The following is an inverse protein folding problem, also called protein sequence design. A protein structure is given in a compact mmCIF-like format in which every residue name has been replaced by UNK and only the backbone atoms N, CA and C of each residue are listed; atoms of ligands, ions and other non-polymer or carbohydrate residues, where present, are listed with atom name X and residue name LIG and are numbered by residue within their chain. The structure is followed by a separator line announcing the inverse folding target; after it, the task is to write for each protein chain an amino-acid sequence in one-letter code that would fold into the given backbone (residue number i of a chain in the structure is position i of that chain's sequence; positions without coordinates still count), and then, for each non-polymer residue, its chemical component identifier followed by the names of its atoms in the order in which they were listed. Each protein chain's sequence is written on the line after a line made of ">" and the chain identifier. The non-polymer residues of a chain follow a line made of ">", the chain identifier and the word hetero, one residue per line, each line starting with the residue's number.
data_IF_927882328085
#
_entry.id   IF_927882328085
#
_cell.length_a   1.000
_cell.length_b   1.000
_cell.length_c   1.000
_cell.angle_alpha   90.00
_cell.angle_beta   90.00
_cell.angle_gamma   90.00
#
_symmetry.space_group_name_H-M   'P 1'
#
loop_
_entity.id
_entity.type
_entity.pdbx_description
1 polymer ?
#
# COMPACT_ATOMS: atom_id res chain seq x y z
N UNK A 1 -3.64 0.03 -15.28
CA UNK A 1 -3.26 0.88 -14.51
C UNK A 1 -4.57 1.32 -13.67
N UNK A 2 -4.34 1.46 -12.24
CA UNK A 2 -5.43 2.87 -12.26
C UNK A 2 -5.17 4.65 -13.00
N UNK A 3 -6.30 4.71 -13.09
CA UNK A 3 -6.17 6.23 -13.87
C UNK A 3 -4.86 7.26 -13.71
N UNK A 4 -3.95 6.85 -13.03
CA UNK A 4 -2.97 7.34 -13.18
C UNK A 4 -1.65 6.90 -13.76
N UNK A 5 -0.38 7.89 -14.83
CA UNK A 5 0.37 7.20 -15.12
C UNK A 5 1.41 8.16 -15.51
N UNK A 6 2.73 8.61 -15.27
CA UNK A 6 3.71 9.42 -15.63
C UNK A 6 4.13 8.71 -17.07
N UNK A 7 4.43 9.43 -18.08
CA UNK A 7 4.89 9.67 -19.66
C UNK A 7 6.25 10.51 -19.33
N UNK A 8 7.30 9.48 -19.49
CA UNK A 8 8.59 10.46 -19.84
C UNK A 8 9.07 10.41 -21.00
N UNK A 9 9.70 10.97 -21.82
CA UNK A 9 10.24 11.24 -23.05
C UNK A 9 11.45 11.96 -23.07
N UNK A 10 12.21 11.86 -24.25
CA UNK A 10 14.03 12.28 -24.91
C UNK A 10 13.30 12.91 -25.79
N UNK A 11 13.61 14.35 -26.30
CA UNK A 11 14.19 14.33 -27.77
C UNK A 11 15.39 15.31 -27.49
N UNK A 12 15.72 15.22 -29.07
CA UNK A 12 16.87 16.00 -29.39
C UNK A 12 17.08 16.68 -30.78
N UNK A 13 17.51 17.84 -31.18
CA UNK A 13 17.94 18.25 -32.39
C UNK A 13 19.41 17.74 -33.06
N UNK A 14 19.47 18.17 -34.08
CA UNK A 14 20.75 18.02 -34.85
C UNK A 14 21.36 19.15 -34.49
N UNK A 15 20.38 20.42 -34.50
CA UNK A 15 21.48 21.78 -34.23
C UNK A 15 21.18 22.56 -32.53
N UNK A 16 20.94 21.37 -31.47
CA UNK A 16 20.85 20.99 -30.07
C UNK A 16 19.86 20.97 -29.56
N UNK A 17 19.68 20.95 -28.32
CA UNK A 17 18.42 20.55 -27.58
C UNK A 17 17.49 22.42 -27.43
N UNK A 18 18.88 23.35 -27.66
CA UNK A 18 18.62 24.80 -27.12
C UNK A 18 17.29 25.38 -28.30
N UNK A 19 17.27 23.97 -29.19
CA UNK A 19 16.22 24.80 -30.29
C UNK A 19 15.16 24.22 -30.57
N UNK A 20 14.66 23.22 -29.68
CA UNK A 20 13.83 22.81 -29.11
C UNK A 20 12.31 23.77 -29.20
N UNK A 21 11.09 24.34 -28.91
CA UNK A 21 10.16 24.81 -29.11
C UNK A 21 9.22 24.87 -27.89
N UNK A 22 7.96 23.35 -28.46
CA UNK A 22 7.43 22.58 -27.29
C UNK A 22 7.59 21.57 -27.36
N UNK A 23 6.83 20.63 -26.68
CA UNK A 23 6.25 19.43 -26.87
C UNK A 23 4.46 19.59 -27.06
N UNK A 24 4.13 18.46 -27.57
CA UNK A 24 2.70 18.23 -27.93
C UNK A 24 2.69 16.93 -27.26
N UNK A 25 1.79 16.61 -26.58
CA UNK A 25 0.88 15.16 -26.69
C UNK A 25 -1.15 15.54 -26.86
N UNK A 26 -1.29 14.28 -27.19
CA UNK A 26 -3.04 13.66 -27.12
C UNK A 26 -2.99 12.51 -26.02
N UNK A 27 -4.18 12.42 -26.41
CA UNK A 27 -4.71 11.77 -25.18
C UNK A 27 -6.00 11.39 -25.88
N UNK A 28 -6.24 9.30 -26.47
CA UNK A 28 -7.79 9.09 -26.73
C UNK A 28 -7.73 9.52 -28.31
N UNK A 29 -6.86 9.91 -29.91
CA UNK A 29 -7.21 10.59 -30.30
C UNK A 29 -8.48 9.65 -30.76
N UNK A 30 -9.28 10.51 -31.98
CA UNK A 30 -9.93 9.33 -33.00
C UNK A 30 -9.46 9.22 -34.03
N UNK A 31 -9.73 7.56 -34.44
CA UNK A 31 -8.99 7.14 -35.35
C UNK A 31 -9.38 8.22 -37.42
N UNK A 32 -8.44 8.62 -37.63
CA UNK A 32 -8.66 9.53 -38.74
C UNK A 32 -9.37 10.64 -38.87
N UNK A 33 -9.53 11.53 -37.79
CA UNK A 33 -9.88 12.55 -37.39
C UNK A 33 -8.59 13.52 -36.60
N UNK A 34 -9.55 14.88 -36.60
CA UNK A 34 -8.82 16.08 -36.05
C UNK A 34 -7.62 15.48 -34.83
N UNK A 35 -6.60 16.06 -34.40
CA UNK A 35 -5.80 15.41 -33.45
C UNK A 35 -6.20 16.36 -32.34
N UNK A 36 -6.66 16.55 -31.00
CA UNK A 36 -6.51 17.82 -30.34
C UNK A 36 -5.00 17.79 -29.37
N UNK A 37 -4.29 18.46 -30.01
CA UNK A 37 -2.69 18.38 -29.38
C UNK A 37 -2.76 19.44 -28.37
N UNK A 38 -2.44 19.33 -26.71
CA UNK A 38 -2.01 19.95 -25.74
C UNK A 38 -0.54 20.08 -25.90
N UNK A 39 -0.21 21.70 -25.32
CA UNK A 39 1.40 21.93 -25.31
C UNK A 39 1.78 21.93 -24.25
N UNK A 40 2.78 21.07 -24.19
CA UNK A 40 3.84 21.73 -22.96
C UNK A 40 5.02 22.18 -23.22
N UNK A 41 6.06 23.14 -22.22
CA UNK A 41 7.22 23.92 -22.57
C UNK A 41 8.49 22.72 -22.89
N UNK A 42 9.04 23.14 -23.69
CA UNK A 42 10.15 22.41 -24.21
C UNK A 42 11.13 21.86 -22.89
N UNK A 43 11.33 22.51 -21.87
CA UNK A 43 11.59 21.70 -20.37
C UNK A 43 10.87 21.34 -19.70
N UNK A 44 9.91 20.71 -20.27
CA UNK A 44 9.23 19.39 -19.56
C UNK A 44 8.61 18.39 -20.37
N UNK A 45 9.59 17.41 -19.97
CA UNK A 45 9.90 16.29 -20.64
C UNK A 45 9.20 14.96 -20.13
N UNK A 46 8.07 15.24 -19.31
CA UNK A 46 7.02 14.32 -19.11
C UNK A 46 6.01 14.72 -18.50
N UNK A 47 4.77 13.94 -18.33
CA UNK A 47 3.64 14.33 -17.81
C UNK A 47 3.09 13.22 -17.10
N UNK A 48 2.11 13.66 -15.88
CA UNK A 48 1.45 12.85 -15.39
C UNK A 48 0.32 12.90 -15.55
N UNK A 49 -0.40 11.71 -16.32
CA UNK A 49 -1.96 11.61 -15.86
C UNK A 49 -2.77 11.59 -14.99
N UNK A 50 -3.62 12.16 -14.71
CA UNK A 50 -4.52 11.80 -13.47
C UNK A 50 -6.19 11.27 -14.16
N UNK A 51 -7.04 11.30 -13.16
CA UNK A 51 -8.57 10.56 -13.92
C UNK A 51 -8.78 12.13 -14.72
N UNK A 52 -8.75 13.39 -14.35
CA UNK A 52 -8.84 14.39 -14.78
C UNK A 52 -8.09 14.93 -16.04
N UNK A 53 -7.97 14.19 -16.65
CA UNK A 53 -6.82 14.18 -17.98
C UNK A 53 -7.22 14.13 -19.09
N UNK A 54 -8.48 13.07 -18.98
CA UNK A 54 -9.65 12.96 -19.54
C UNK A 54 -8.94 11.20 -20.35
N UNK A 55 -8.54 10.47 -19.23
CA UNK A 55 -8.19 9.02 -19.36
C UNK A 55 -9.81 8.12 -19.27
N UNK A 56 -9.61 7.04 -20.38
CA UNK A 56 -10.78 6.37 -20.74
C UNK A 56 -10.69 5.28 -19.67
N UNK A 57 -11.73 5.39 -18.67
CA UNK A 57 -11.74 4.41 -17.44
C UNK A 57 -12.60 3.23 -17.96
N UNK A 58 -12.03 1.85 -17.65
CA UNK A 58 -12.60 0.31 -17.90
C UNK A 58 -12.38 0.44 -19.13
N UNK A 59 -11.28 1.15 -20.55
CA UNK A 59 -11.21 1.05 -21.64
C UNK A 59 -9.77 1.08 -21.80
N UNK A 60 -9.23 0.87 -23.36
CA UNK A 60 -7.75 0.85 -24.20
C UNK A 60 -7.55 2.29 -24.21
N UNK A 61 -6.48 3.17 -23.25
CA UNK A 61 -5.76 4.40 -23.77
C UNK A 61 -5.08 4.32 -24.91
N UNK A 62 -4.73 5.36 -25.41
CA UNK A 62 -3.70 5.84 -26.20
C UNK A 62 -3.27 7.43 -26.22
N UNK A 63 -1.76 7.14 -25.66
CA UNK A 63 -0.80 8.39 -25.53
C UNK A 63 -0.11 8.83 -26.73
N UNK A 64 -0.18 10.09 -27.16
CA UNK A 64 0.45 10.32 -28.39
C UNK A 64 1.31 11.38 -28.31
N UNK A 65 2.44 11.54 -28.49
CA UNK A 65 3.77 12.71 -28.10
C UNK A 65 4.68 13.18 -29.24
N UNK A 66 4.66 14.10 -29.85
CA UNK A 66 5.50 15.06 -30.46
C UNK A 66 6.17 16.11 -30.10
N UNK A 67 7.72 16.47 -30.20
CA UNK A 67 8.26 17.89 -30.28
C UNK A 67 8.07 18.38 -31.64
N UNK A 68 8.27 19.96 -31.24
CA UNK A 68 8.38 20.70 -32.60
C UNK A 68 9.79 21.55 -32.12
N UNK A 69 10.47 22.08 -33.15
CA UNK A 69 11.64 23.06 -32.98
C UNK A 69 11.14 24.57 -33.35
N UNK A 70 11.94 25.62 -32.98
CA UNK A 70 12.03 26.70 -33.35
C UNK A 70 11.65 26.99 -34.98
N UNK A 71 11.87 26.28 -36.02
CA UNK A 71 11.61 26.37 -37.49
C UNK A 71 9.81 25.38 -37.53
N UNK A 72 9.27 25.78 -36.72
CA UNK A 72 7.75 25.05 -36.36
C UNK A 72 7.67 23.53 -37.09
N UNK A 73 9.18 23.25 -37.27
CA UNK A 73 9.09 21.30 -37.96
C UNK A 73 8.72 20.69 -37.01
N UNK A 74 7.84 19.50 -36.85
CA UNK A 74 7.75 18.74 -36.03
C UNK A 74 8.76 17.48 -35.94
N UNK A 75 8.69 16.58 -35.00
CA UNK A 75 9.22 15.36 -35.43
C UNK A 75 8.02 14.06 -35.66
N UNK A 76 8.88 12.64 -35.77
CA UNK A 76 7.63 11.89 -36.09
C UNK A 76 7.11 11.87 -34.57
N UNK A 77 5.62 11.27 -34.78
CA UNK A 77 4.78 10.93 -33.59
C UNK A 77 5.15 9.76 -32.73
N UNK A 78 4.92 9.60 -31.86
CA UNK A 78 5.46 8.71 -30.95
C UNK A 78 4.01 7.70 -30.33
N UNK A 79 4.17 7.03 -30.07
CA UNK A 79 2.76 6.67 -29.42
C UNK A 79 2.96 5.46 -28.44
N UNK A 80 2.03 5.39 -27.57
CA UNK A 80 1.90 4.40 -26.53
C UNK A 80 0.50 3.92 -26.29
N UNK A 81 -0.31 2.84 -26.39
CA UNK A 81 0.94 1.44 -26.27
C UNK A 81 1.43 1.24 -28.01
N UNK A 82 2.26 0.59 -28.17
CA UNK A 82 3.12 0.09 -29.39
C UNK A 82 1.89 -0.61 -29.96
N UNK A 83 2.13 -0.50 -31.60
CA UNK A 83 1.29 -1.62 -32.37
C UNK A 83 0.94 -2.63 -31.79
N UNK A 84 -0.31 -3.40 -31.21
CA UNK A 84 -0.16 -4.82 -30.94
C UNK A 84 -0.51 -5.10 -28.98
N UNK A 85 0.10 -3.93 -28.39
CA UNK A 85 0.37 -3.68 -27.02
C UNK A 85 -1.17 -3.18 -26.59
N UNK A 86 -1.52 -3.58 -25.45
CA UNK A 86 -2.84 -2.78 -24.62
C UNK A 86 -2.09 -1.77 -23.48
N UNK A 87 -2.91 -0.67 -23.33
CA UNK A 87 -2.84 0.21 -22.19
C UNK A 87 -4.68 -0.18 -21.44
N UNK A 88 -4.83 -1.03 -20.96
CA UNK A 88 -6.27 -1.00 -20.86
C UNK A 88 -5.90 -0.36 -18.55
N UNK A 89 -6.90 1.25 -18.77
CA UNK A 89 -6.85 2.11 -17.31
C UNK A 89 -8.18 1.05 -16.50
N UNK A 90 -8.14 0.52 -15.76
CA UNK A 90 -8.95 0.57 -14.32
C UNK A 90 -9.88 1.70 -13.49
N UNK A 91 -10.76 1.95 -13.75
CA UNK A 91 -11.60 2.34 -13.27
C UNK A 91 -11.85 2.15 -11.74
N UNK A 92 -11.60 2.98 -10.22
CA UNK A 92 -11.69 2.69 -8.85
C UNK A 92 -12.90 1.81 -9.11
N UNK A 93 -12.66 0.86 -7.75
CA UNK A 93 -14.49 0.74 -7.10
C UNK A 93 -13.81 1.21 -5.01
N UNK A 94 -14.54 1.82 -5.24
CA UNK A 94 -15.18 2.08 -3.83
C UNK A 94 -13.97 3.43 -3.67
N UNK A 95 -13.87 3.32 -2.24
CA UNK A 95 -12.98 4.61 -1.68
C UNK A 95 -11.85 3.97 -0.94
N UNK A 96 -11.87 2.62 -1.11
CA UNK A 96 -10.99 1.46 0.10
C UNK A 96 -10.09 0.77 -1.22
N UNK A 97 -8.56 1.11 -0.93
CA UNK A 97 -7.88 0.35 -1.71
C UNK A 97 -7.26 -0.63 -0.47
N UNK A 98 -7.44 -1.91 -0.91
CA UNK A 98 -6.50 -3.08 -0.80
C UNK A 98 -5.05 -3.11 -1.31
N UNK A 99 -4.41 -3.14 -1.02
CA UNK A 99 -2.89 -3.33 -1.08
C UNK A 99 -2.22 -4.85 -0.72
N UNK A 100 -2.23 -6.13 -1.71
CA UNK A 100 -1.99 -6.94 -1.43
C UNK A 100 -0.27 -7.05 -1.77
N UNK A 101 0.27 -7.06 -0.59
CA UNK A 101 2.38 -7.27 -0.84
C UNK A 101 2.74 -8.44 0.30
N UNK A 102 2.00 -9.28 -0.09
CA UNK A 102 1.96 -10.93 0.60
C UNK A 102 2.54 -11.70 -0.73
N UNK A 103 3.73 -11.85 -0.54
CA UNK A 103 4.85 -12.44 -1.34
C UNK A 103 4.63 -14.06 -1.39
N UNK A 104 3.71 -14.80 -0.58
CA UNK A 104 4.10 -16.31 -0.47
C UNK A 104 2.84 -16.77 -1.82
N UNK A 105 3.32 -18.11 -2.09
CA UNK A 105 3.28 -19.07 -3.45
C UNK A 105 1.42 -18.98 -3.42
N UNK A 106 0.50 -18.80 -2.62
CA UNK A 106 -1.27 -18.89 -2.61
C UNK A 106 -1.63 -17.83 -2.00
N UNK A 107 -2.12 -16.87 -2.23
CA UNK A 107 -2.74 -15.55 -1.49
C UNK A 107 -4.20 -15.67 -1.82
N UNK A 108 -4.54 -16.64 -2.38
CA UNK A 108 -6.37 -16.41 -2.80
C UNK A 108 -7.12 -16.91 -1.64
N UNK A 109 -6.61 -17.32 -0.95
CA UNK A 109 -7.31 -17.95 0.63
C UNK A 109 -7.48 -16.47 1.58
N UNK A 110 -6.48 -15.92 1.44
CA UNK A 110 -6.58 -14.81 2.23
C UNK A 110 -7.00 -13.49 1.75
N UNK A 111 -7.20 -13.17 0.64
CA UNK A 111 -7.82 -12.40 -0.19
C UNK A 111 -9.19 -12.71 -0.66
N UNK A 112 -9.80 -14.26 -0.62
CA UNK A 112 -11.04 -14.08 -0.12
C UNK A 112 -11.72 -13.64 1.35
N UNK A 113 -10.70 -14.04 1.99
CA UNK A 113 -10.93 -13.73 3.72
C UNK A 113 -11.03 -12.43 3.77
N UNK A 114 -10.26 -11.34 3.08
CA UNK A 114 -10.12 -9.78 3.42
C UNK A 114 -11.62 -9.18 2.75
N UNK A 115 -11.89 -10.02 1.40
CA UNK A 115 -13.38 -9.42 0.21
C UNK A 115 -14.00 -9.61 1.36
N UNK A 116 -14.17 -10.60 1.63
CA UNK A 116 -15.71 -10.83 3.06
C UNK A 116 -15.78 -10.10 3.79
N UNK A 117 -15.05 -9.49 4.25
CA UNK A 117 -14.90 -8.47 5.74
C UNK A 117 -14.97 -7.22 4.88
N UNK A 118 -14.23 -6.69 4.02
CA UNK A 118 -15.07 -5.94 3.32
C UNK A 118 -16.23 -5.98 2.54
N UNK A 119 -16.57 -6.73 2.22
CA UNK A 119 -18.29 -6.45 1.62
C UNK A 119 -19.09 -6.65 3.06
N UNK A 120 -18.57 -7.59 4.33
CA UNK A 120 -19.73 -7.20 5.25
C UNK A 120 -19.55 -5.47 6.05
N UNK A 121 -18.41 -4.95 5.77
CA UNK A 121 -18.09 -3.55 6.73
C UNK A 121 -18.72 -2.86 5.52
N UNK A 122 -19.65 -3.49 4.27
CA UNK A 122 -20.42 -2.04 3.36
C UNK A 122 -19.19 -1.87 2.09
N UNK A 123 -18.04 -1.81 2.16
CA UNK A 123 -16.99 -0.95 1.53
C UNK A 123 -16.29 -1.65 0.49
N UNK A 124 -16.96 -1.17 -0.73
CA UNK A 124 -16.64 -1.67 -2.17
C UNK A 124 -15.01 -1.17 -2.44
N UNK A 125 -14.12 -1.88 -2.70
CA UNK A 125 -12.93 -1.97 -2.68
C UNK A 125 -12.08 -2.02 -4.14
N UNK A 126 -10.96 -1.86 -4.43
CA UNK A 126 -9.90 -2.11 -5.69
C UNK A 126 -8.92 -2.81 -4.49
N UNK A 127 -8.23 -3.27 -5.35
CA UNK A 127 -7.23 -4.31 -5.35
C UNK A 127 -6.15 -3.95 -5.96
N UNK A 128 -4.80 -4.00 -5.43
CA UNK A 128 -3.44 -3.44 -5.71
C UNK A 128 -2.72 -4.38 -5.19
N UNK A 129 -2.32 -5.23 -6.39
CA UNK A 129 -1.65 -6.83 -6.39
C UNK A 129 0.16 -6.47 -6.81
N UNK A 130 0.65 -5.87 -5.38
CA UNK A 130 1.88 -5.47 -4.89
C UNK A 130 3.11 -6.30 -5.15
N UNK A 131 2.23 -8.09 -4.51
CA UNK A 131 2.90 -9.48 -4.38
C UNK A 131 3.27 -10.08 -5.98
N UNK A 132 2.66 -9.31 -6.68
CA UNK A 132 2.22 -9.99 -8.81
C UNK A 132 2.66 -9.05 -9.21
N UNK A 133 2.87 -7.89 -9.40
CA UNK A 133 2.85 -7.10 -10.29
C UNK A 133 3.83 -5.79 -10.03
N UNK A 134 4.30 -6.20 -8.83
CA UNK A 134 5.56 -5.13 -8.35
C UNK A 134 4.72 -3.42 -8.16
N UNK A 135 5.88 -3.07 -7.59
CA UNK A 135 5.94 -1.35 -7.53
C UNK A 135 5.46 -0.77 -8.97
N UNK A 136 4.85 0.36 -9.10
CA UNK A 136 5.00 0.91 -10.79
C UNK A 136 6.36 1.86 -10.44
N UNK A 137 6.62 1.67 -11.74
CA UNK A 137 7.73 2.42 -12.67
C UNK A 137 8.38 3.94 -11.61
N UNK A 138 7.41 4.46 -11.86
CA UNK A 138 7.27 5.83 -10.98
C UNK A 138 6.78 5.60 -9.58
N UNK A 139 7.38 6.37 -8.73
CA UNK A 139 6.94 6.60 -7.62
C UNK A 139 5.82 7.60 -7.64
N UNK A 140 6.23 8.72 -8.51
CA UNK A 140 4.81 9.56 -8.49
C UNK A 140 3.57 9.02 -9.15
N UNK A 141 3.62 8.12 -9.97
CA UNK A 141 2.48 7.07 -10.06
C UNK A 141 1.93 6.69 -9.07
N UNK A 142 2.79 5.53 -8.33
CA UNK A 142 2.56 5.35 -6.90
C UNK A 142 1.43 6.38 -6.03
N UNK A 143 2.63 7.00 -5.56
CA UNK A 143 2.31 8.33 -4.92
C UNK A 143 0.20 8.71 -5.60
N UNK A 144 0.39 8.84 -6.68
CA UNK A 144 -1.15 9.42 -6.93
C UNK A 144 -1.92 8.35 -7.33
N UNK A 145 -1.46 7.48 -7.38
CA UNK A 145 -2.39 6.00 -7.53
C UNK A 145 -3.11 5.66 -5.89
N UNK A 146 -1.99 6.00 -4.77
CA UNK A 146 -2.81 5.87 -3.36
C UNK A 146 -3.75 7.09 -3.37
N UNK A 147 -3.78 8.15 -3.72
CA UNK A 147 -4.51 9.26 -3.67
C UNK A 147 -5.94 9.64 -4.14
N UNK A 148 -5.94 8.18 -5.07
CA UNK A 148 -7.03 7.93 -5.49
C UNK A 148 -8.36 7.27 -4.59
N UNK A 149 -7.99 7.29 -3.40
CA UNK A 149 -7.92 6.72 -2.28
C UNK A 149 -8.42 7.14 -1.07
N UNK A 150 -9.51 6.93 -0.43
CA UNK A 150 -9.85 7.79 0.88
C UNK A 150 -9.15 6.75 2.48
N UNK A 151 -8.88 5.25 2.28
CA UNK A 151 -8.58 4.25 2.70
C UNK A 151 -8.03 3.09 2.37
N UNK A 152 -6.82 3.03 3.13
CA UNK A 152 -5.97 1.54 2.64
C UNK A 152 -5.81 0.58 3.85
N UNK A 153 -6.14 -0.63 3.25
CA UNK A 153 -5.41 -2.12 3.93
C UNK A 153 -4.69 -2.15 3.13
N UNK A 154 -3.17 -2.16 4.23
CA UNK A 154 -1.88 -2.55 3.44
C UNK A 154 -1.75 -4.02 4.48
N UNK A 155 -1.75 -5.77 3.91
CA UNK A 155 -1.84 -6.41 3.58
C UNK A 155 -0.20 -6.92 3.34
N UNK A 156 0.79 -7.18 4.35
CA UNK A 156 1.79 -7.25 3.85
C UNK A 156 2.43 -9.22 4.51
N UNK A 157 3.28 -9.42 4.14
CA UNK A 157 4.34 -10.30 4.66
C UNK A 157 5.62 -9.71 5.84
N UNK A 158 6.42 -11.13 5.97
CA UNK A 158 8.04 -10.20 6.51
C UNK A 158 8.76 -9.52 5.68
N UNK A 159 8.15 -9.81 4.07
CA UNK A 159 9.14 -9.24 3.08
C UNK A 159 8.59 -7.76 2.03
N UNK A 160 8.29 -6.92 2.60
CA UNK A 160 7.17 -5.96 2.30
C UNK A 160 7.76 -4.76 1.18
N UNK A 161 6.95 -4.44 0.76
CA UNK A 161 7.15 -3.03 -0.67
C UNK A 161 7.40 -1.81 0.47
N UNK A 162 6.89 -1.68 1.76
CA UNK A 162 6.57 -0.69 2.46
C UNK A 162 7.62 0.09 2.99
N UNK A 163 9.31 -0.23 2.89
CA UNK A 163 10.08 0.52 2.57
C UNK A 163 10.34 1.69 1.33
N UNK A 164 9.93 0.77 0.61
CA UNK A 164 10.21 1.45 -1.04
C UNK A 164 8.89 2.28 -1.43
N UNK A 165 7.99 2.03 -0.59
CA UNK A 165 6.53 2.42 0.04
C UNK A 165 6.34 3.87 0.16
N UNK A 166 7.60 4.33 0.99
CA UNK A 166 7.36 5.37 2.64
C UNK A 166 7.05 6.38 2.06
N UNK A 167 7.64 7.04 0.79
CA UNK A 167 7.22 8.49 0.11
C UNK A 167 6.09 8.76 -0.36
N UNK A 168 5.25 7.19 -1.36
CA UNK A 168 3.92 7.48 -1.23
C UNK A 168 2.97 7.74 -0.16
N UNK A 169 3.22 6.96 0.63
CA UNK A 169 2.47 6.44 1.98
C UNK A 169 2.37 7.88 2.87
N UNK A 170 3.57 8.46 2.87
CA UNK A 170 3.48 9.68 3.23
C UNK A 170 3.00 10.96 2.59
N UNK A 171 2.56 10.84 1.38
CA UNK A 171 1.96 11.69 0.50
C UNK A 171 0.62 11.36 0.58
N UNK A 172 0.36 10.38 0.38
CA UNK A 172 -1.22 10.23 0.81
C UNK A 172 -1.96 10.37 2.32
N UNK A 173 -0.94 10.08 3.36
CA UNK A 173 -1.55 10.40 4.69
C UNK A 173 -1.20 11.92 4.76
N UNK A 174 -0.82 12.82 4.19
CA UNK A 174 -0.37 13.89 3.93
C UNK A 174 -1.42 14.76 3.35
N UNK A 175 -2.26 13.92 2.66
CA UNK A 175 -3.49 14.46 1.88
C UNK A 175 -5.15 14.59 2.21
N UNK A 176 -4.73 13.68 3.70
CA UNK A 176 -6.07 13.45 4.46
C UNK A 176 -6.27 11.39 4.42
N UNK A 177 -5.45 10.78 3.89
CA UNK A 177 -5.20 9.56 3.32
C UNK A 177 -5.37 8.70 4.91
N UNK A 178 -5.88 7.44 4.93
CA UNK A 178 -6.18 6.93 6.26
C UNK A 178 -5.62 5.38 5.82
N UNK A 179 -4.75 4.88 6.61
CA UNK A 179 -4.02 3.18 6.57
C UNK A 179 -4.31 2.37 7.48
N UNK A 180 -4.99 1.00 7.56
CA UNK A 180 -4.08 -0.34 7.85
C UNK A 180 -3.49 -0.95 7.80
N UNK A 181 -2.26 -1.50 8.68
CA UNK A 181 -0.80 -2.10 8.38
C UNK A 181 -1.26 -3.37 8.77
N UNK A 182 -1.36 -4.71 8.21
CA UNK A 182 -1.16 -6.11 9.08
C UNK A 182 -0.48 -6.99 7.93
N UNK A 183 0.07 -8.08 8.79
CA UNK A 183 0.16 -9.51 8.32
C UNK A 183 1.26 -9.80 8.61
N UNK A 184 2.26 -8.92 9.10
CA UNK A 184 3.64 -8.98 9.49
C UNK A 184 4.58 -10.54 9.65
N UNK A 185 3.86 -11.68 9.43
CA UNK A 185 5.11 -13.43 8.91
C UNK A 185 5.71 -13.39 8.66
N UNK A 186 6.45 -14.85 9.01
CA UNK A 186 7.31 -14.91 8.06
C UNK A 186 8.74 -15.57 8.85
N UNK A 187 9.55 -16.59 7.78
CA UNK A 187 10.85 -16.93 8.26
C UNK A 187 12.16 -15.80 8.35
N UNK A 188 11.67 -15.09 7.28
CA UNK A 188 12.90 -14.05 6.86
C UNK A 188 12.55 -12.68 7.25
N UNK A 189 11.48 -12.67 8.68
CA UNK A 189 11.27 -11.11 9.23
C UNK A 189 12.23 -10.83 10.34
N UNK A 190 13.43 -11.60 10.71
CA UNK A 190 14.50 -10.78 11.65
C UNK A 190 15.31 -10.11 10.85
N UNK A 191 15.54 -10.30 9.41
CA UNK A 191 16.57 -9.74 8.67
C UNK A 191 16.39 -8.28 8.37
N UNK A 192 14.59 -8.53 8.09
CA UNK A 192 13.67 -7.44 7.02
C UNK A 192 13.19 -6.50 8.27
N UNK A 193 12.66 -6.84 8.92
CA UNK A 193 11.59 -6.25 9.95
C UNK A 193 12.74 -5.68 10.82
N UNK A 194 14.17 -6.25 11.27
CA UNK A 194 14.78 -5.56 12.12
C UNK A 194 15.67 -4.29 10.92
N UNK A 195 15.77 -4.84 9.45
CA UNK A 195 15.99 -3.39 8.79
C UNK A 195 15.09 -2.07 8.23
N UNK A 196 14.05 -2.45 8.29
CA UNK A 196 12.62 -2.20 8.59
C UNK A 196 12.30 -1.02 9.71
N UNK A 197 12.81 -1.60 10.43
CA UNK A 197 12.77 -0.40 11.98
C UNK A 197 14.06 -0.21 12.45
N UNK A 198 15.05 -0.72 12.46
CA UNK A 198 16.61 -0.23 12.62
C UNK A 198 17.28 0.66 11.37
N UNK A 199 16.43 1.37 10.68
CA UNK A 199 16.94 2.72 10.02
C UNK A 199 17.12 3.91 11.48
N UNK A 200 18.05 3.86 12.33
CA UNK A 200 18.15 5.03 13.13
C UNK A 200 19.14 5.63 12.46
N UNK A 201 19.95 5.33 11.58
CA UNK A 201 20.79 6.47 11.01
C UNK A 201 20.55 7.01 9.89
N UNK A 202 19.68 6.62 9.04
CA UNK A 202 18.92 7.72 8.11
C UNK A 202 17.68 8.39 8.72
N UNK A 203 17.49 9.47 7.45
CA UNK A 203 15.83 10.40 8.07
C UNK A 203 15.04 9.85 7.29
N UNK A 204 15.32 8.53 6.85
CA UNK A 204 14.69 7.82 6.60
C UNK A 204 13.61 6.97 6.51
N UNK A 205 13.42 6.70 8.13
CA UNK A 205 12.72 5.86 8.81
C UNK A 205 11.37 5.54 8.78
N UNK A 206 10.88 4.11 8.42
CA UNK A 206 9.47 3.83 8.36
C UNK A 206 9.03 4.36 10.11
N UNK A 207 9.23 4.85 11.11
CA UNK A 207 9.07 5.34 11.98
C UNK A 207 8.24 6.60 11.78
N UNK A 208 8.14 7.02 10.60
CA UNK A 208 8.40 8.54 10.33
C UNK A 208 6.43 8.78 10.47
N UNK A 209 6.17 7.71 9.56
CA UNK A 209 4.70 7.47 10.01
C UNK A 209 3.80 6.74 10.56
N UNK A 210 4.68 5.79 11.06
CA UNK A 210 3.73 4.68 12.09
C UNK A 210 3.71 5.66 13.74
N UNK A 211 3.01 5.12 14.48
CA UNK A 211 2.23 5.08 15.51
C UNK A 211 3.13 4.38 16.52
N UNK A 212 4.60 4.49 16.37
CA UNK A 212 5.49 3.56 17.12
C UNK A 212 7.01 4.78 16.96
N UNK A 213 7.77 4.00 18.33
CA UNK A 213 9.03 4.64 18.17
C UNK A 213 10.03 3.49 18.32
N UNK A 214 9.73 2.23 18.15
CA UNK A 214 10.56 1.25 17.97
C UNK A 214 10.40 0.13 18.21
N UNK A 215 10.40 -1.05 17.78
CA UNK A 215 10.06 -2.46 18.29
C UNK A 215 10.81 -3.10 18.71
N UNK A 216 10.76 -4.18 20.04
CA UNK A 216 11.41 -5.12 20.73
C UNK A 216 12.41 -5.66 19.86
N UNK A 217 13.46 -5.68 20.39
CA UNK A 217 14.66 -6.56 20.63
C UNK A 217 14.63 -7.98 20.62
N UNK A 218 14.23 -9.02 19.55
CA UNK A 218 14.33 -10.25 19.39
C UNK A 218 15.54 -11.02 19.78
N UNK A 219 16.80 -10.34 20.90
CA UNK A 219 17.92 -11.18 20.75
C UNK A 219 18.18 -12.10 21.75
N UNK A 220 18.03 -13.30 21.26
CA UNK A 220 18.32 -14.51 22.17
C UNK A 220 17.07 -15.30 22.72
N UNK A 221 16.20 -15.69 22.16
CA UNK A 221 15.15 -16.63 22.19
C UNK A 221 13.89 -17.18 21.43
N UNK A 222 14.66 -18.10 20.44
CA UNK A 222 14.19 -18.30 18.85
C UNK A 222 13.08 -19.09 19.27
N UNK A 223 11.43 -18.70 19.82
CA UNK A 223 10.66 -18.99 19.78
C UNK A 223 9.34 -18.02 20.35
N UNK A 224 9.30 -17.03 19.15
CA UNK A 224 8.33 -16.18 19.45
C UNK A 224 6.59 -16.76 18.45
N UNK A 225 5.99 -17.38 19.11
CA UNK A 225 4.87 -18.36 18.85
C UNK A 225 3.69 -18.33 19.73
N UNK A 226 2.23 -17.50 19.08
CA UNK A 226 1.53 -17.43 19.64
C UNK A 226 0.15 -18.18 19.06
N UNK A 227 -0.31 -19.06 19.98
CA UNK A 227 -1.03 -20.26 19.20
C UNK A 227 -2.67 -20.13 19.43
N UNK A 228 -3.13 -20.50 18.59
CA UNK A 228 -4.88 -21.02 18.70
C UNK A 228 -5.36 -20.63 20.18
N UNK A 229 -6.06 -19.80 20.08
CA UNK A 229 -6.95 -19.91 21.53
C UNK A 229 -6.38 -18.53 22.16
N UNK A 230 -5.48 -18.32 21.61
CA UNK A 230 -4.79 -16.73 22.66
C UNK A 230 -5.85 -15.88 22.28
N UNK A 231 -6.26 -15.49 23.53
CA UNK A 231 -7.20 -14.10 23.88
C UNK A 231 -6.42 -13.21 23.99
N UNK A 232 -6.33 -11.86 23.27
CA UNK A 232 -5.57 -10.64 23.18
C UNK A 232 -5.98 -9.42 24.39
N UNK A 233 -5.36 -9.04 25.00
CA UNK A 233 -5.60 -8.24 26.19
C UNK A 233 -6.38 -7.10 25.42
N UNK A 234 -7.20 -6.75 25.66
CA UNK A 234 -8.09 -5.38 24.84
C UNK A 234 -7.60 -4.36 25.45
N UNK A 235 -7.11 -3.20 25.03
CA UNK A 235 -6.64 -1.69 25.93
C UNK A 235 -7.26 -0.29 25.73
N UNK A 236 -8.41 -0.91 25.15
CA UNK A 236 -9.45 0.30 24.31
C UNK A 236 -11.09 -0.07 24.68
N UNK A 237 -11.62 0.35 25.32
CA UNK A 237 -13.24 0.03 25.58
C UNK A 237 -13.88 -0.04 24.41
N UNK A 238 -13.67 0.65 23.58
CA UNK A 238 -14.32 0.56 22.29
C UNK A 238 -14.00 -0.11 21.01
N UNK A 239 -12.58 -0.83 21.20
CA UNK A 239 -12.47 -1.55 20.11
C UNK A 239 -12.70 -3.32 20.80
N UNK A 240 -13.11 -4.26 19.62
CA UNK A 240 -13.82 -5.61 19.63
C UNK A 240 -12.39 -6.12 20.54
N UNK A 241 -12.58 -7.90 20.78
CA UNK A 241 -11.62 -8.67 21.61
C UNK A 241 -11.66 -9.41 20.44
N UNK A 242 -10.61 -9.97 20.29
CA UNK A 242 -9.56 -10.94 19.18
C UNK A 242 -9.05 -11.54 19.84
N UNK A 243 -8.79 -12.94 19.08
CA UNK A 243 -8.45 -13.83 19.37
C UNK A 243 -7.75 -14.76 18.17
N UNK A 244 -6.74 -15.23 18.13
CA UNK A 244 -6.42 -16.48 17.35
C UNK A 244 -7.63 -17.39 17.15
N UNK A 245 -8.37 -17.80 15.95
CA UNK A 245 -9.26 -18.78 15.30
C UNK A 245 -8.40 -20.19 16.15
N UNK A 246 -9.59 -20.65 16.22
CA UNK A 246 -9.34 -22.73 16.43
C UNK A 246 -9.19 -23.17 15.08
N UNK A 247 -7.87 -24.05 15.20
CA UNK A 247 -8.36 -23.92 13.83
C UNK A 247 -8.78 -25.70 13.32
N UNK A 248 -9.36 -26.15 12.00
CA UNK A 248 -10.38 -26.68 11.67
C UNK A 248 -8.71 -28.32 11.60
N UNK A 249 -8.55 -28.62 13.23
CA UNK A 249 -7.48 -30.35 12.46
C UNK A 249 -5.90 -29.47 12.53
N UNK A 250 -5.74 -28.11 12.56
CA UNK A 250 -4.40 -28.06 12.32
C UNK A 250 -3.52 -26.81 12.81
N UNK A 251 -2.27 -27.31 13.25
CA UNK A 251 -1.73 -26.23 14.13
C UNK A 251 -1.89 -24.80 13.58
N UNK A 252 -2.84 -23.85 14.40
CA UNK A 252 -3.00 -22.10 13.75
C UNK A 252 -2.30 -21.64 14.96
N UNK A 253 -1.33 -20.69 14.49
CA UNK A 253 -0.23 -19.99 15.04
C UNK A 253 0.01 -18.97 13.96
N UNK A 254 0.36 -17.82 15.02
CA UNK A 254 1.31 -16.77 14.75
C UNK A 254 2.64 -16.72 14.93
N UNK A 255 3.70 -16.92 14.02
CA UNK A 255 5.08 -16.69 14.13
C UNK A 255 5.72 -15.21 14.44
N UNK A 256 6.63 -15.22 14.98
CA UNK A 256 7.84 -14.06 15.36
C UNK A 256 6.84 -12.42 15.44
N UNK A 257 6.41 -12.69 16.59
CA UNK A 257 5.74 -11.06 17.05
C UNK A 257 6.73 -10.50 17.73
N UNK A 258 6.74 -8.97 17.35
CA UNK A 258 7.67 -8.14 17.58
C UNK A 258 6.45 -7.07 18.47
N UNK A 259 6.89 -7.08 20.15
CA UNK A 259 6.43 -6.08 20.99
C UNK A 259 6.80 -4.10 20.49
N UNK A 260 5.49 -3.77 20.43
CA UNK A 260 5.68 -2.13 19.34
C UNK A 260 5.99 -1.64 20.89
N UNK A 261 6.74 -0.40 20.53
CA UNK A 261 6.73 0.38 21.67
C UNK A 261 6.32 2.12 20.49
N UNK A 262 5.45 2.26 21.45
CA UNK A 262 3.55 3.01 20.81
C UNK A 262 5.05 4.75 20.73
N UNK A 263 4.44 5.31 19.70
CA UNK A 263 5.18 6.95 20.08
C UNK A 263 4.37 7.72 21.00
N UNK A 264 5.03 9.12 21.23
CA UNK A 264 4.49 9.76 22.18
C UNK A 264 3.10 9.94 21.45
N UNK A 265 1.69 10.15 22.54
CA UNK A 265 0.36 10.35 21.82
C UNK A 265 -0.66 9.32 21.05
N UNK A 266 0.17 7.96 20.90
CA UNK A 266 -0.41 6.99 20.24
C UNK A 266 -1.13 6.22 20.93
N UNK A 267 -2.55 5.36 20.61
CA UNK A 267 -3.51 4.93 21.57
C UNK A 267 -2.82 3.16 21.51
N UNK A 268 -3.11 2.87 22.28
CA UNK A 268 -2.60 1.10 22.52
C UNK A 268 -4.07 0.47 22.30
N UNK A 269 -3.92 -0.31 21.21
CA UNK A 269 -4.73 -1.39 21.02
C UNK A 269 -5.00 -2.77 21.74
N UNK A 270 -4.04 -3.65 21.58
CA UNK A 270 -4.07 -4.95 22.32
C UNK A 270 -2.70 -5.19 22.64
N UNK A 271 -2.36 -5.97 23.49
CA UNK A 271 -1.55 -6.32 24.24
C UNK A 271 -1.66 -8.16 24.27
N UNK A 272 -0.69 -8.84 24.02
CA UNK A 272 -0.66 -10.16 24.21
C UNK A 272 -0.69 -10.65 26.36
N UNK A 273 -1.37 -11.36 26.42
CA UNK A 273 -1.37 -12.00 27.83
C UNK A 273 -0.38 -12.26 28.43
N UNK A 274 0.41 -12.22 29.52
CA UNK A 274 1.54 -13.50 29.89
C UNK A 274 1.60 -14.58 29.14
N UNK A 275 2.84 -14.79 28.26
CA UNK A 275 3.27 -16.07 27.96
C UNK A 275 2.77 -17.49 29.13
N UNK A 276 1.83 -18.15 28.28
CA UNK A 276 1.29 -19.48 29.16
C UNK A 276 1.90 -20.38 29.16
N UNK A 277 2.24 -21.27 30.51
CA UNK A 277 3.12 -22.72 30.77
C UNK A 277 3.00 -23.47 29.74
N UNK A 278 2.01 -23.41 28.28
CA UNK A 278 1.50 -24.05 27.64
C UNK A 278 2.73 -24.12 26.91
N UNK A 279 2.97 -25.36 26.83
CA UNK A 279 4.22 -26.24 25.86
C UNK A 279 4.43 -25.31 24.28
N UNK A 280 5.07 -24.17 23.79
CA UNK A 280 5.28 -23.97 22.30
C UNK A 280 4.58 -22.51 22.18
N UNK A 281 4.17 -21.46 23.48
CA UNK A 281 3.54 -20.66 23.77
C UNK A 281 4.76 -19.84 24.72
N UNK A 282 5.61 -18.94 23.58
CA UNK A 282 6.94 -18.72 24.17
C UNK A 282 7.44 -17.52 23.71
N UNK A 283 6.67 -16.00 24.61
CA UNK A 283 7.32 -14.59 24.01
C UNK A 283 7.45 -13.61 25.62
N UNK A 284 8.04 -12.87 25.45
CA UNK A 284 8.84 -12.00 27.03
C UNK A 284 7.29 -11.06 27.19
N UNK A 285 7.13 -10.92 28.34
CA UNK A 285 5.66 -10.26 28.85
C UNK A 285 5.03 -10.29 28.38
N UNK A 286 4.31 -8.99 28.08
CA UNK A 286 3.61 -8.81 27.26
C UNK A 286 2.82 -7.65 26.91
N UNK A 287 3.90 -8.27 25.42
CA UNK A 287 3.89 -7.07 24.46
C UNK A 287 2.73 -6.35 23.63
N UNK A 288 3.12 -4.91 23.46
CA UNK A 288 1.99 -4.38 22.76
C UNK A 288 2.05 -4.90 21.41
N UNK A 289 0.63 -5.23 20.53
CA UNK A 289 0.53 -6.07 19.18
C UNK A 289 -0.23 -5.00 18.52
N UNK A 290 -1.04 -4.17 18.89
CA UNK A 290 -1.72 -3.19 17.90
C UNK A 290 -1.55 -1.85 18.68
N UNK A 291 -1.45 -0.52 17.96
CA UNK A 291 -1.40 0.93 18.38
C UNK A 291 -1.84 1.28 17.26
N UNK A 292 -2.70 2.90 17.57
CA UNK A 292 -3.14 3.36 16.47
C UNK A 292 -2.62 4.79 16.23
N UNK A 293 -2.31 6.20 15.96
CA UNK A 293 -2.20 7.02 15.86
C UNK A 293 -3.24 8.24 16.47
N UNK A 294 -2.87 9.71 16.86
CA UNK A 294 -3.93 10.46 17.83
C UNK A 294 -4.61 10.73 16.84
N UNK A 295 -4.37 10.79 15.58
CA UNK A 295 -5.81 11.74 14.82
C UNK A 295 -6.03 10.19 13.71
N UNK A 296 -6.43 8.61 14.34
CA UNK A 296 -6.60 7.52 13.87
C UNK A 296 -6.10 7.76 12.27
N UNK A 297 -5.54 8.43 11.40
CA UNK A 297 -4.91 8.51 10.20
C UNK A 297 -4.16 6.81 10.04
N UNK A 298 -3.26 6.46 10.87
CA UNK A 298 -2.88 5.10 11.15
C UNK A 298 -3.11 4.15 12.31
N UNK A 299 -3.33 2.78 11.86
CA UNK A 299 -3.72 1.89 12.44
C UNK A 299 -2.42 0.82 12.35
N UNK A 300 -1.45 0.02 13.30
CA UNK A 300 -0.68 -0.70 13.22
C UNK A 300 -0.72 -1.87 13.64
N UNK A 301 -1.06 -3.33 13.02
CA UNK A 301 -1.19 -4.17 13.94
C UNK A 301 0.12 -5.58 13.61
N UNK A 302 0.37 -5.92 14.51
CA UNK A 302 1.63 -6.65 14.14
C UNK A 302 0.66 -8.31 13.49
N UNK A 303 0.23 -8.63 14.17
CA UNK A 303 -0.60 -10.49 13.90
C UNK A 303 -1.10 -9.97 12.33
N UNK A 304 -1.51 -10.65 11.39
CA UNK A 304 -1.94 -10.73 10.31
C UNK A 304 -3.71 -11.23 10.85
N UNK A 305 -4.74 -10.63 10.36
CA UNK A 305 -6.08 -10.47 10.60
C UNK A 305 -6.61 -11.92 10.35
N UNK A 306 -5.86 -12.59 9.32
CA UNK A 306 -6.40 -13.90 8.49
C UNK A 306 -6.40 -14.74 9.21
N UNK A 307 -5.68 -14.66 10.74
CA UNK A 307 -5.55 -15.63 11.77
C UNK A 307 -6.33 -15.28 13.39
N UNK A 308 -7.09 -14.65 12.82
CA UNK A 308 -8.19 -13.99 14.04
C UNK A 308 -9.28 -14.37 13.58
N UNK A 309 -9.85 -14.99 14.56
CA UNK A 309 -11.90 -15.14 14.56
C UNK A 309 -12.10 -14.63 13.08
N UNK A 310 -12.73 -15.18 12.40
CA UNK A 310 -13.60 -14.29 11.19
C UNK A 310 -14.19 -13.03 12.08
N UNK A 311 -15.31 -13.48 13.29
CA UNK A 311 -16.78 -12.26 13.26
C UNK A 311 -15.58 -11.33 14.51
N UNK A 312 -14.40 -11.36 15.11
CA UNK A 312 -13.64 -10.37 15.47
C UNK A 312 -13.12 -9.63 14.42
N UNK A 313 -12.61 -10.40 13.26
CA UNK A 313 -11.65 -9.69 12.30
C UNK A 313 -12.78 -8.70 11.74
N UNK A 314 -13.76 -9.39 11.91
CA UNK A 314 -15.25 -8.51 11.24
C UNK A 314 -15.48 -6.92 11.60
N UNK A 315 -15.36 -7.21 13.06
CA UNK A 315 -15.60 -6.21 13.92
C UNK A 315 -14.34 -5.06 14.19
N UNK A 316 -13.60 -5.80 14.12
CA UNK A 316 -12.30 -5.24 14.21
C UNK A 316 -12.16 -3.93 12.85
N UNK A 317 -12.36 -4.84 11.29
CA UNK A 317 -11.75 -3.63 10.37
C UNK A 317 -13.27 -2.65 10.59
N UNK A 318 -14.84 -3.23 10.66
CA UNK A 318 -15.58 -2.14 11.03
C UNK A 318 -15.38 -0.69 12.08
N UNK A 319 -14.66 -1.35 13.44
CA UNK A 319 -14.42 -0.17 13.68
C UNK A 319 -13.49 0.70 13.62
N UNK A 320 -12.33 0.18 12.87
CA UNK A 320 -10.79 0.79 12.35
C UNK A 320 -11.74 1.75 11.16
N UNK A 321 -12.76 1.53 10.21
CA UNK A 321 -13.37 2.10 9.10
C UNK A 321 -13.82 3.23 10.08
N UNK A 322 -14.61 3.04 10.97
CA UNK A 322 -15.41 4.22 11.45
C UNK A 322 -14.46 5.20 12.40
N UNK A 323 -13.77 4.60 12.17
CA UNK A 323 -12.27 5.54 13.17
C UNK A 323 -11.71 6.88 12.15
N UNK A 324 -11.35 5.65 10.78
CA UNK A 324 -11.28 6.73 9.68
C UNK A 324 -12.35 7.63 8.90
N UNK A 325 -13.25 7.70 9.74
CA UNK A 325 -14.34 8.35 8.79
C UNK A 325 -14.43 9.82 10.04
N UNK A 326 -13.58 10.06 11.48
CA UNK A 326 -14.26 10.99 12.00
C UNK A 326 -13.13 12.04 11.76
#
# INVERSE_FOLDING_TARGET
>A
TFPVVTFFWNANDIDGEQDLAFFEYALNPPMGGDISWRRLPASQDFVTLTPDSGLLVDSDNRFLVRVSDRGQAFSEVLEHPREGDVWYVKDKVGDLLFVDDFTSEDNSISRAFFSELFATAGEPFSVFDLARDGLPASLLDFSETLKLFDKIVWWADGSPTLAESQQGIISFLGAGGHILLTGFEGAAVRDRMQWIFNFRDSQDSLLTFLPISAVSDTVGKEVTRVLQGTTFETLQLDYPGLGIAEGDGGLNLIGKIFGLFPAPGAALLYRLPPSSEVPGNVYPGQPIIGVKSADNSVVLIEFPLTKIDKQQATQFIMKVFQDFSQ
#
